data_IF_647779170731
#
_entry.id   IF_647779170731
#
_cell.length_a   1.000
_cell.length_b   1.000
_cell.length_c   1.000
_cell.angle_alpha   90.00
_cell.angle_beta   90.00
_cell.angle_gamma   90.00
#
_symmetry.space_group_name_H-M   'P 1'
#
loop_
_entity.id
_entity.type
_entity.pdbx_description
1 polymer ?
#
# COMPACT_ATOMS: atom_id res chain seq x y z
N UNK A 1 15.05 15.92 -18.69
CA UNK A 1 13.77 15.51 -17.88
C UNK A 1 13.49 14.51 -17.43
N UNK A 2 13.36 14.90 -16.32
CA UNK A 2 12.83 12.96 -15.30
C UNK A 2 11.51 13.10 -15.19
N UNK A 3 10.71 12.33 -16.35
CA UNK A 3 9.19 12.43 -15.84
C UNK A 3 8.99 10.89 -14.45
N UNK A 4 8.72 11.30 -13.37
CA UNK A 4 8.72 10.37 -12.05
C UNK A 4 7.19 9.72 -12.98
N UNK A 5 7.38 8.69 -13.79
CA UNK A 5 6.31 7.73 -14.02
C UNK A 5 6.14 7.00 -12.70
N UNK A 6 5.17 7.61 -12.86
CA UNK A 6 3.49 6.28 -11.82
C UNK A 6 3.45 4.99 -12.54
N UNK A 7 3.55 4.25 -11.83
CA UNK A 7 3.62 3.01 -11.68
C UNK A 7 2.64 2.40 -11.55
N UNK A 8 1.49 1.09 -11.97
CA UNK A 8 0.55 0.91 -11.60
C UNK A 8 0.53 -0.14 -10.36
N UNK A 9 1.66 -0.43 -10.15
CA UNK A 9 2.34 -1.56 -8.52
C UNK A 9 2.10 -0.85 -7.45
N UNK A 10 2.00 0.87 -8.07
CA UNK A 10 2.58 1.65 -6.80
C UNK A 10 1.08 1.98 -6.12
N UNK A 11 -0.13 1.38 -6.16
CA UNK A 11 -1.39 1.63 -5.71
C UNK A 11 -1.51 0.43 -5.01
N UNK A 12 -2.66 0.41 -3.90
CA UNK A 12 -2.89 -0.19 -3.49
C UNK A 12 -4.27 -0.73 -3.57
N UNK A 13 -4.81 0.87 -3.81
CA UNK A 13 -6.33 0.74 -4.28
C UNK A 13 -6.73 0.57 -6.08
N UNK A 14 -7.73 -0.30 -6.40
CA UNK A 14 -7.93 -0.18 -7.65
C UNK A 14 -9.59 -0.08 -8.15
N UNK A 15 -9.88 0.81 -8.55
CA UNK A 15 -11.42 1.33 -8.77
C UNK A 15 -12.11 0.78 -10.04
N UNK A 16 -13.35 -0.16 -10.45
CA UNK A 16 -13.39 -0.11 -11.57
C UNK A 16 -15.13 0.32 -11.74
N UNK A 17 -15.44 0.73 -12.71
CA UNK A 17 -16.58 1.53 -13.24
C UNK A 17 -17.41 -0.01 -13.26
N UNK A 18 -18.86 0.34 -12.53
CA UNK A 18 -19.88 -0.55 -12.42
C UNK A 18 -20.28 -0.94 -13.97
N UNK A 19 -20.27 0.36 -15.13
CA UNK A 19 -20.31 -0.05 -16.64
C UNK A 19 -19.48 -0.33 -17.40
N UNK A 20 -19.48 -0.93 -18.42
CA UNK A 20 -18.07 -0.48 -19.47
C UNK A 20 -18.70 -0.02 -20.32
N UNK A 21 -18.36 1.38 -20.71
CA UNK A 21 -19.64 2.18 -21.71
C UNK A 21 -19.02 2.05 -23.30
N UNK A 22 -17.90 1.19 -23.56
CA UNK A 22 -17.70 1.11 -25.09
C UNK A 22 -18.23 -0.38 -25.35
N UNK A 23 -18.88 -1.10 -24.15
CA UNK A 23 -18.92 -2.50 -24.65
C UNK A 23 -20.84 -2.62 -24.90
N UNK A 24 -21.72 -2.62 -25.29
CA UNK A 24 -23.16 -3.25 -25.27
C UNK A 24 -23.52 -4.38 -24.27
N UNK A 25 -22.46 -5.07 -23.24
CA UNK A 25 -22.88 -6.11 -22.70
C UNK A 25 -21.31 -6.29 -21.61
N UNK A 26 -21.65 -6.34 -20.58
CA UNK A 26 -20.45 -6.67 -19.52
C UNK A 26 -19.40 -8.03 -20.56
N UNK A 27 -19.76 -9.14 -20.91
CA UNK A 27 -19.10 -10.07 -21.58
C UNK A 27 -18.38 -10.83 -19.86
N UNK A 28 -18.60 -10.55 -18.65
CA UNK A 28 -17.82 -10.95 -17.81
C UNK A 28 -16.55 -10.47 -17.96
N UNK A 29 -16.23 -9.30 -18.33
CA UNK A 29 -14.68 -8.70 -18.15
C UNK A 29 -14.70 -8.09 -16.94
N UNK A 30 -15.37 -7.23 -16.37
CA UNK A 30 -15.44 -6.92 -14.52
C UNK A 30 -14.72 -7.67 -14.19
N UNK A 31 -15.34 -9.32 -13.71
CA UNK A 31 -15.63 -10.18 -13.16
C UNK A 31 -13.90 -10.59 -13.25
N UNK A 32 -13.17 -10.50 -14.66
CA UNK A 32 -12.40 -11.51 -15.07
C UNK A 32 -11.12 -10.40 -14.16
N UNK A 33 -11.39 -9.56 -14.71
CA UNK A 33 -10.47 -8.09 -14.16
C UNK A 33 -10.47 -8.09 -12.92
N UNK A 34 -11.24 -8.15 -12.04
CA UNK A 34 -11.43 -8.31 -10.40
C UNK A 34 -10.93 -9.03 -9.87
N UNK A 35 -11.17 -10.35 -10.49
CA UNK A 35 -10.10 -11.43 -9.94
C UNK A 35 -8.84 -11.77 -10.44
N UNK A 36 -8.01 -11.11 -11.81
CA UNK A 36 -7.08 -11.00 -11.62
C UNK A 36 -6.39 -9.73 -10.95
N UNK A 37 -7.02 -8.85 -10.90
CA UNK A 37 -6.31 -7.86 -9.74
C UNK A 37 -5.86 -8.29 -8.82
N UNK A 38 -7.38 -8.90 -7.75
CA UNK A 38 -6.98 -9.73 -6.51
C UNK A 38 -6.08 -10.58 -6.56
N UNK A 39 -5.81 -11.49 -7.52
CA UNK A 39 -4.66 -12.11 -7.44
C UNK A 39 -3.46 -11.85 -7.52
N UNK A 40 -3.26 -10.58 -8.01
CA UNK A 40 -1.88 -9.25 -8.11
C UNK A 40 -1.89 -8.63 -6.80
N UNK A 41 -2.86 -8.83 -5.81
CA UNK A 41 -2.64 -8.56 -4.08
C UNK A 41 -3.14 -6.83 -4.62
N UNK A 42 -3.83 -6.75 -5.78
CA UNK A 42 -4.68 -5.45 -5.39
C UNK A 42 -5.86 -5.60 -4.57
N UNK A 43 -6.44 -4.17 -3.89
CA UNK A 43 -7.34 -4.14 -3.48
C UNK A 43 -8.74 -4.07 -4.61
N UNK A 44 -9.66 -3.87 -5.13
CA UNK A 44 -10.33 -4.13 -5.78
C UNK A 44 -12.19 -3.67 -5.13
N UNK A 45 -12.17 -2.01 -5.28
CA UNK A 45 -13.28 -1.33 -4.74
C UNK A 45 -14.24 -0.57 -5.86
N UNK A 46 -15.12 -0.53 -5.47
CA UNK A 46 -16.32 -0.25 -6.26
C UNK A 46 -16.25 1.11 -7.11
N UNK A 47 -16.81 2.22 -8.07
CA UNK A 47 -16.61 3.15 -8.25
C UNK A 47 -17.19 4.27 -7.44
N UNK A 48 -18.19 3.67 -6.92
CA UNK A 48 -18.75 5.25 -5.62
C UNK A 48 -17.78 5.43 -4.69
N UNK A 49 -17.37 6.68 -4.67
CA UNK A 49 -16.40 7.14 -3.35
C UNK A 49 -17.09 7.09 -2.30
N UNK A 50 -18.03 6.85 -1.84
CA UNK A 50 -18.89 6.76 -0.45
C UNK A 50 -18.85 5.54 0.23
N UNK A 51 -18.21 4.07 -0.96
CA UNK A 51 -17.96 2.87 -0.59
C UNK A 51 -16.67 2.75 -0.61
N UNK A 52 -16.04 3.73 -0.82
CA UNK A 52 -14.64 3.19 -0.49
C UNK A 52 -14.24 3.18 1.22
N UNK A 53 -12.91 2.31 1.15
CA UNK A 53 -12.21 2.42 2.29
C UNK A 53 -12.30 3.94 2.89
N UNK A 54 -12.09 3.95 4.34
CA UNK A 54 -11.87 5.56 5.32
C UNK A 54 -10.40 5.78 4.41
N UNK A 55 -9.03 4.63 4.35
CA UNK A 55 -7.62 5.51 3.58
C UNK A 55 -8.10 6.07 2.30
N UNK A 56 -8.84 4.99 1.39
CA UNK A 56 -9.04 5.47 0.12
C UNK A 56 -9.90 6.82 -0.07
N UNK A 57 -10.83 7.60 0.95
CA UNK A 57 -11.76 8.45 0.87
C UNK A 57 -10.93 9.69 1.70
N UNK A 58 -9.88 9.51 2.15
CA UNK A 58 -8.77 10.73 2.68
C UNK A 58 -7.56 10.93 1.68
N UNK A 59 -7.50 9.89 0.96
CA UNK A 59 -6.42 9.95 -0.35
C UNK A 59 -7.20 8.89 -1.26
N UNK A 60 -7.85 9.93 -2.52
CA UNK A 60 -8.49 9.73 -3.65
C UNK A 60 -7.52 8.94 -4.80
N UNK A 61 -6.21 10.11 -4.51
CA UNK A 61 -4.99 9.60 -5.45
C UNK A 61 -3.91 8.19 -5.27
N UNK A 62 -4.73 7.74 -3.76
CA UNK A 62 -4.22 6.19 -3.48
C UNK A 62 -4.88 5.21 -4.50
N UNK A 63 -6.05 5.63 -5.01
CA UNK A 63 -6.69 4.85 -5.97
C UNK A 63 -6.48 4.89 -7.39
N UNK A 64 -6.62 3.77 -8.31
CA UNK A 64 -6.11 3.64 -9.88
C UNK A 64 -7.36 3.80 -10.34
N UNK A 65 -8.00 4.54 -10.73
CA UNK A 65 -9.43 3.75 -11.77
C UNK A 65 -8.88 3.43 -13.14
N UNK A 66 -9.15 2.06 -13.23
CA UNK A 66 -9.05 0.69 -13.97
C UNK A 66 -10.72 0.54 -15.17
N UNK A 67 -10.42 1.10 -16.08
CA UNK A 67 -11.14 0.89 -17.60
C UNK A 67 -10.77 -0.23 -18.84
N UNK A 68 -11.87 -0.46 -18.93
CA UNK A 68 -11.72 -1.46 -20.50
C UNK A 68 -12.49 -0.66 -21.51
N UNK A 69 -11.67 -0.61 -22.22
CA UNK A 69 -12.25 -0.20 -23.37
C UNK A 69 -12.27 -0.78 -24.91
N UNK A 70 -13.67 -1.11 -25.52
CA UNK A 70 -13.29 -1.77 -26.77
C UNK A 70 -12.40 -1.22 -27.70
N UNK A 71 -11.14 -1.55 -28.17
CA UNK A 71 -10.70 -1.20 -29.22
C UNK A 71 -10.86 -1.64 -30.41
N UNK A 72 -11.88 -3.03 -30.74
CA UNK A 72 -11.95 -3.37 -31.60
C UNK A 72 -12.02 -2.93 -33.39
N UNK A 73 -11.74 -3.43 -33.93
CA UNK A 73 -11.70 -3.41 -35.67
C UNK A 73 -12.67 -4.43 -35.96
N UNK A 74 -12.84 -3.78 -37.72
CA UNK A 74 -14.02 -5.36 -37.97
C UNK A 74 -13.28 -6.52 -38.22
N UNK A 75 -12.07 -6.25 -38.12
CA UNK A 75 -11.67 -8.56 -38.28
C UNK A 75 -11.10 -9.07 -37.17
N UNK A 76 -10.98 -8.40 -36.00
CA UNK A 76 -11.02 -9.05 -34.64
C UNK A 76 -11.13 -8.15 -33.54
N UNK A 77 -11.86 -8.77 -32.35
CA UNK A 77 -11.97 -8.33 -31.15
C UNK A 77 -10.75 -7.96 -30.58
N UNK A 78 -10.49 -6.74 -29.75
CA UNK A 78 -9.70 -6.12 -29.30
C UNK A 78 -10.55 -5.22 -27.87
N UNK A 79 -9.17 -5.10 -26.93
CA UNK A 79 -9.59 -4.26 -25.54
C UNK A 79 -8.20 -3.87 -25.62
N UNK A 80 -8.47 -2.66 -24.96
CA UNK A 80 -7.41 -1.66 -24.21
C UNK A 80 -7.76 -1.42 -22.65
N UNK A 81 -7.29 -2.43 -21.74
CA UNK A 81 -7.09 -1.73 -19.83
C UNK A 81 -6.29 -0.67 -20.17
N UNK A 82 -7.13 0.29 -19.65
CA UNK A 82 -6.38 1.78 -19.08
C UNK A 82 -6.35 2.12 -17.75
N UNK A 83 -4.97 2.31 -17.33
CA UNK A 83 -5.38 3.24 -15.81
C UNK A 83 -4.87 3.99 -15.53
N UNK A 84 -5.90 5.34 -14.71
CA UNK A 84 -6.02 6.49 -14.85
C UNK A 84 -5.63 6.98 -13.23
N UNK A 85 -5.03 7.99 -13.19
CA UNK A 85 -4.72 8.51 -11.81
C UNK A 85 -6.30 9.19 -11.16
N UNK A 86 -6.31 9.76 -9.93
CA UNK A 86 -7.16 10.58 -9.53
C UNK A 86 -7.15 12.21 -10.60
N UNK A 87 -6.66 12.23 -10.75
CA UNK A 87 -6.50 13.71 -11.92
C UNK A 87 -7.32 13.40 -13.53
N UNK A 88 -7.29 12.12 -13.57
CA UNK A 88 -7.84 11.26 -14.78
C UNK A 88 -7.17 11.20 -16.08
N UNK A 89 -5.68 11.25 -15.53
CA UNK A 89 -4.57 10.76 -16.11
C UNK A 89 -4.27 9.48 -16.62
N UNK A 90 -3.98 9.09 -18.09
CA UNK A 90 -3.52 7.74 -18.26
C UNK A 90 -2.05 7.45 -17.50
N UNK A 91 -1.82 6.71 -16.94
CA UNK A 91 -0.46 5.99 -16.07
C UNK A 91 -0.02 4.80 -16.78
N UNK A 92 -1.09 4.10 -17.50
CA UNK A 92 -0.70 3.15 -18.36
C UNK A 92 -1.83 2.26 -19.28
N UNK A 93 -1.48 1.93 -20.28
CA UNK A 93 -2.41 1.08 -21.36
C UNK A 93 -1.97 0.39 -22.06
N UNK A 94 -2.86 -0.92 -21.90
CA UNK A 94 -2.33 -2.16 -22.37
C UNK A 94 -3.34 -3.01 -23.38
N UNK A 95 -2.86 -3.45 -24.39
CA UNK A 95 -3.97 -3.63 -25.23
C UNK A 95 -3.81 -4.98 -25.41
N UNK A 96 -4.51 -5.87 -25.73
CA UNK A 96 -5.13 -7.17 -26.19
C UNK A 96 -6.10 -7.45 -26.68
N UNK A 97 -5.45 -8.73 -27.97
CA UNK A 97 -6.20 -8.82 -29.46
C UNK A 97 -6.76 -10.32 -29.29
N UNK A 98 -8.07 -10.60 -29.52
CA UNK A 98 -8.24 -11.95 -30.20
C UNK A 98 -8.38 -12.50 -31.20
N UNK A 99 -8.36 -14.01 -31.57
CA UNK A 99 -8.27 -14.53 -32.92
C UNK A 99 -9.83 -14.99 -32.94
N UNK A 100 -10.80 -15.17 -31.76
CA UNK A 100 -11.79 -15.60 -31.62
C UNK A 100 -12.66 -14.74 -31.66
N UNK A 101 -13.95 -15.42 -32.68
CA UNK A 101 -14.62 -14.05 -33.53
C UNK A 101 -16.01 -14.30 -32.38
N UNK A 102 -16.20 -15.08 -31.99
CA UNK A 102 -17.48 -14.96 -30.69
C UNK A 102 -17.15 -13.93 -29.74
N UNK A 103 -18.13 -13.07 -29.29
CA UNK A 103 -17.82 -12.04 -28.69
C UNK A 103 -17.29 -12.27 -27.28
N UNK A 104 -18.10 -12.78 -26.76
CA UNK A 104 -18.30 -13.24 -24.82
C UNK A 104 -16.62 -13.62 -24.62
N UNK A 105 -16.14 -15.11 -25.63
CA UNK A 105 -14.69 -15.69 -25.71
C UNK A 105 -14.01 -14.90 -26.23
N UNK A 106 -13.72 -13.96 -26.69
CA UNK A 106 -12.93 -13.22 -28.00
C UNK A 106 -12.47 -12.14 -26.92
N UNK A 107 -13.60 -11.45 -26.76
CA UNK A 107 -12.95 -10.33 -25.31
C UNK A 107 -12.08 -10.62 -24.39
N UNK A 108 -13.08 -11.76 -23.70
CA UNK A 108 -12.57 -12.90 -22.39
C UNK A 108 -10.60 -12.34 -22.37
N UNK A 109 -10.70 -13.66 -23.66
CA UNK A 109 -9.38 -14.10 -24.30
C UNK A 109 -8.15 -13.25 -24.40
N UNK A 110 -9.01 -11.79 -25.46
CA UNK A 110 -7.94 -10.22 -25.43
C UNK A 110 -8.18 -9.77 -24.29
N UNK A 111 -8.70 -10.24 -23.25
CA UNK A 111 -8.44 -9.38 -21.48
C UNK A 111 -7.45 -10.27 -21.10
N UNK A 112 -7.59 -11.70 -21.09
CA UNK A 112 -6.09 -12.38 -20.56
C UNK A 112 -5.05 -11.89 -20.94
N UNK A 113 -4.70 -11.43 -22.06
CA UNK A 113 -3.76 -11.24 -22.94
C UNK A 113 -2.82 -9.88 -21.75
N UNK A 114 -4.28 -9.25 -21.68
CA UNK A 114 -3.27 -7.90 -21.02
C UNK A 114 -2.83 -8.23 -19.48
N UNK A 115 -3.19 -9.01 -19.05
CA UNK A 115 -3.14 -9.66 -17.95
C UNK A 115 -1.00 -9.63 -16.99
N UNK A 116 -0.92 -10.17 -17.75
CA UNK A 116 0.94 -10.21 -18.30
C UNK A 116 1.58 -9.19 -18.22
N UNK A 117 1.08 -8.21 -18.89
CA UNK A 117 1.61 -6.39 -18.22
C UNK A 117 1.37 -6.01 -17.44
N UNK A 118 0.14 -6.91 -16.23
CA UNK A 118 -0.31 -6.17 -15.22
C UNK A 118 1.20 -6.43 -13.84
N UNK A 119 1.78 -5.90 -13.56
CA UNK A 119 2.33 -6.12 -11.87
C UNK A 119 2.07 -6.14 -11.03
N UNK A 120 2.70 -7.18 -10.13
CA UNK A 120 1.53 -7.20 -8.94
C UNK A 120 1.76 -5.76 -7.99
N UNK A 121 0.83 -5.29 -7.04
CA UNK A 121 0.89 -4.43 -6.20
C UNK A 121 1.85 -4.33 -5.19
N UNK A 122 3.19 -3.35 -5.82
CA UNK A 122 4.03 -3.06 -4.52
C UNK A 122 3.85 -1.71 -4.11
N UNK A 123 3.25 -1.29 -3.44
CA UNK A 123 3.14 0.11 -3.25
C UNK A 123 4.47 0.66 -2.02
N UNK A 124 5.21 1.20 -3.15
CA UNK A 124 6.26 1.70 -2.09
C UNK A 124 5.58 2.99 -1.82
N UNK A 125 6.12 3.16 -0.69
CA UNK A 125 5.34 4.46 0.22
C UNK A 125 5.79 6.40 -0.29
N UNK A 126 4.85 6.72 -1.09
CA UNK A 126 5.22 8.15 -2.21
C UNK A 126 5.23 8.50 -1.03
N UNK A 127 6.24 9.45 -0.81
CA UNK A 127 5.61 10.97 0.26
C UNK A 127 4.28 11.36 -0.59
N UNK A 128 3.67 12.14 0.27
CA UNK A 128 2.22 12.92 -0.21
C UNK A 128 3.32 14.36 -0.62
N UNK A 129 2.81 14.28 -2.01
CA UNK A 129 3.27 15.44 -2.79
C UNK A 129 2.29 16.28 -2.48
N UNK A 130 2.80 17.32 -1.29
CA UNK A 130 2.05 18.19 -1.02
C UNK A 130 1.94 19.40 -2.32
N UNK A 131 0.27 19.22 -2.72
CA UNK A 131 0.12 20.72 -3.32
C UNK A 131 0.15 21.77 -2.90
N UNK A 132 1.62 22.41 -3.60
CA UNK A 132 1.84 23.54 -3.23
C UNK A 132 0.77 24.63 -3.63
N UNK A 133 0.16 25.54 -2.71
CA UNK A 133 -0.62 26.45 -2.67
C UNK A 133 0.42 27.26 -2.43
N UNK A 134 1.04 28.02 -3.43
CA UNK A 134 2.11 29.02 -3.44
C UNK A 134 1.68 30.63 -2.52
N UNK A 135 2.26 30.66 -1.58
CA UNK A 135 2.07 32.15 -1.12
C UNK A 135 3.66 32.69 -0.72
N UNK A 136 3.84 33.91 -1.62
CA UNK A 136 5.51 34.24 -1.88
C UNK A 136 5.70 34.94 -0.09
N UNK A 137 6.74 34.72 0.47
CA UNK A 137 7.47 36.54 1.10
C UNK A 137 9.33 35.59 0.91
N UNK A 138 10.12 36.18 0.93
CA UNK A 138 11.56 36.39 1.15
C UNK A 138 11.49 36.28 3.12
N UNK A 139 13.31 35.71 2.76
CA UNK A 139 14.06 35.86 3.95
C UNK A 139 14.67 35.43 4.79
N UNK A 140 15.45 34.34 4.93
CA UNK A 140 16.86 34.13 5.85
C UNK A 140 16.38 33.39 7.18
N UNK A 141 17.25 32.53 7.40
CA UNK A 141 18.43 32.26 8.13
C UNK A 141 18.11 31.73 10.03
N UNK A 142 19.06 30.60 10.33
CA UNK A 142 19.40 30.43 11.48
C UNK A 142 18.22 30.37 12.82
N UNK A 143 18.09 28.48 13.42
CA UNK A 143 18.71 28.18 14.31
C UNK A 143 17.97 28.59 15.68
N UNK A 144 17.54 27.50 16.12
CA UNK A 144 17.97 27.31 17.86
C UNK A 144 16.66 27.60 18.66
N UNK A 145 16.26 26.66 19.58
CA UNK A 145 15.78 26.22 20.44
C UNK A 145 14.04 26.97 21.06
N UNK A 146 13.45 25.55 21.33
CA UNK A 146 12.69 25.30 22.54
C UNK A 146 10.90 25.88 23.09
N UNK A 147 9.97 25.30 22.60
CA UNK A 147 9.58 24.93 24.43
C UNK A 147 7.48 25.65 24.05
N UNK A 148 7.15 24.54 23.94
CA UNK A 148 5.51 25.16 24.91
C UNK A 148 4.51 25.39 24.38
N UNK A 149 3.77 24.41 23.78
CA UNK A 149 2.39 23.98 24.21
C UNK A 149 1.13 24.82 23.73
N UNK A 150 0.27 24.90 23.57
CA UNK A 150 -0.85 22.78 23.50
C UNK A 150 -2.34 23.25 23.07
N UNK A 151 -2.85 23.18 21.71
CA UNK A 151 -4.30 21.72 21.96
C UNK A 151 -4.53 21.50 20.97
N UNK A 152 -4.37 20.11 20.64
CA UNK A 152 -4.48 18.43 21.16
C UNK A 152 -5.91 18.32 20.63
N UNK A 153 -6.02 16.70 19.68
CA UNK A 153 -6.83 16.01 20.17
C UNK A 153 -5.78 14.52 19.53
N UNK A 154 -4.95 14.32 19.98
CA UNK A 154 -5.14 12.96 21.16
C UNK A 154 -4.62 11.36 20.70
N UNK A 155 -3.39 11.05 20.37
CA UNK A 155 -2.52 10.32 21.35
C UNK A 155 -2.36 8.70 20.68
N UNK A 156 -1.77 8.05 20.66
CA UNK A 156 -0.17 7.35 21.17
C UNK A 156 0.74 7.10 20.70
N UNK A 157 1.80 7.42 19.76
CA UNK A 157 3.17 7.30 19.61
C UNK A 157 3.79 6.71 20.76
N UNK A 158 4.11 5.74 21.31
CA UNK A 158 4.00 5.07 22.30
C UNK A 158 5.96 4.45 22.12
N UNK A 159 6.65 5.06 23.20
CA UNK A 159 7.88 5.00 22.86
C UNK A 159 8.50 4.22 23.64
N UNK A 160 10.39 3.74 23.21
CA UNK A 160 10.29 2.24 24.45
C UNK A 160 12.28 2.40 24.17
N UNK A 161 12.54 2.30 25.20
CA UNK A 161 14.20 2.35 25.04
C UNK A 161 14.75 1.06 26.10
N UNK A 162 15.60 0.60 25.53
CA UNK A 162 17.27 -0.18 26.27
C UNK A 162 18.13 0.44 26.86
N UNK A 163 17.96 1.77 26.86
CA UNK A 163 19.46 2.50 27.38
C UNK A 163 20.71 2.40 26.12
N UNK A 164 20.35 1.62 25.33
CA UNK A 164 21.49 2.12 24.25
C UNK A 164 20.62 2.49 22.69
N UNK A 165 19.18 2.23 22.76
CA UNK A 165 18.48 2.91 21.83
C UNK A 165 17.20 3.17 21.95
N UNK A 166 16.45 3.92 21.02
CA UNK A 166 15.27 4.78 21.43
C UNK A 166 14.33 4.13 19.85
N UNK A 167 13.65 3.50 20.70
CA UNK A 167 12.20 2.49 19.46
C UNK A 167 10.76 2.96 19.66
N UNK A 168 10.67 3.96 18.58
CA UNK A 168 8.93 4.14 18.75
C UNK A 168 8.28 2.64 18.05
N UNK A 169 7.03 2.85 18.84
CA UNK A 169 5.60 2.09 18.23
C UNK A 169 5.23 2.40 17.67
N UNK A 170 4.88 1.75 16.32
CA UNK A 170 3.81 1.90 15.51
C UNK A 170 3.06 1.16 15.15
N UNK A 171 1.69 1.16 15.53
CA UNK A 171 0.36 0.10 15.08
C UNK A 171 0.20 0.31 13.16
N UNK A 172 0.45 -1.25 12.68
CA UNK A 172 0.82 -0.90 11.13
C UNK A 172 -1.10 -1.59 11.15
N UNK A 173 -1.19 -2.44 11.92
CA UNK A 173 -3.20 -3.28 12.14
C UNK A 173 -3.34 -3.41 13.58
N UNK A 174 -4.94 -3.74 13.54
CA UNK A 174 -5.04 -4.69 14.97
C UNK A 174 -4.19 -5.39 15.26
N UNK A 175 -3.28 -6.82 14.19
CA UNK A 175 -2.82 -7.76 14.83
C UNK A 175 -0.99 -7.59 14.55
N UNK A 176 -0.88 -6.12 14.19
CA UNK A 176 0.97 -5.99 13.61
C UNK A 176 1.25 -4.49 14.10
N UNK A 177 2.39 -4.60 14.69
CA UNK A 177 3.04 -3.69 14.87
C UNK A 177 4.68 -3.61 14.93
N UNK A 178 5.08 -2.44 14.74
CA UNK A 178 6.62 -2.48 14.20
C UNK A 178 7.49 -1.76 15.41
N UNK A 179 8.69 -1.86 15.75
CA UNK A 179 9.55 -0.79 16.31
C UNK A 179 10.28 -0.38 15.46
N UNK A 180 10.48 0.86 15.52
CA UNK A 180 11.66 1.68 14.54
C UNK A 180 12.53 3.00 15.23
N UNK A 181 13.73 2.96 14.99
CA UNK A 181 14.65 3.38 15.58
C UNK A 181 14.68 4.76 15.09
N UNK A 182 14.60 5.61 15.34
CA UNK A 182 14.91 7.27 14.73
C UNK A 182 16.25 7.60 13.26
N UNK A 183 17.25 6.43 13.64
CA UNK A 183 17.92 6.39 12.98
C UNK A 183 18.36 5.68 11.87
N UNK A 184 17.01 4.50 11.98
CA UNK A 184 17.02 3.48 10.72
C UNK A 184 16.33 3.74 10.13
N UNK A 185 16.04 3.58 8.59
CA UNK A 185 15.00 3.47 7.37
C UNK A 185 14.75 1.73 7.48
N UNK A 186 15.21 1.29 8.24
CA UNK A 186 14.65 -0.17 8.74
C UNK A 186 13.62 -0.42 9.86
N UNK A 187 12.66 -1.34 10.00
CA UNK A 187 12.41 -1.24 11.17
C UNK A 187 13.27 -1.81 11.82
N UNK A 188 13.58 -2.25 13.58
CA UNK A 188 14.03 -2.59 14.20
C UNK A 188 13.54 -4.14 14.55
N UNK A 189 12.49 -4.12 14.77
CA UNK A 189 11.42 -5.85 15.10
C UNK A 189 10.23 -4.99 14.36
N UNK A 190 9.70 -6.63 13.85
CA UNK A 190 8.25 -6.61 13.00
C UNK A 190 7.37 -7.57 14.10
N UNK A 191 6.38 -7.12 14.41
CA UNK A 191 5.69 -8.28 15.74
C UNK A 191 4.27 -8.08 15.62
N UNK A 192 4.09 -9.54 15.15
CA UNK A 192 2.98 -10.03 14.76
C UNK A 192 2.43 -11.15 15.80
N UNK A 193 0.71 -10.76 16.16
CA UNK A 193 -0.03 -11.11 17.24
C UNK A 193 0.30 -12.58 17.12
N UNK A 194 -0.03 -13.54 18.20
CA UNK A 194 -0.34 -14.58 18.05
C UNK A 194 -1.57 -14.45 18.95
N UNK A 195 -2.19 -16.26 18.70
CA UNK A 195 -3.02 -17.02 19.74
C UNK A 195 -3.54 -16.82 20.72
N UNK A 196 -2.10 -16.05 21.52
CA UNK A 196 -1.60 -15.89 22.88
C UNK A 196 -1.34 -15.04 22.87
N UNK A 197 -2.67 -14.06 24.09
CA UNK A 197 -2.48 -12.84 23.67
C UNK A 197 -1.21 -12.44 24.62
N UNK A 198 -0.96 -11.11 24.13
CA UNK A 198 0.82 -10.18 24.76
C UNK A 198 2.16 -10.93 24.17
N UNK A 199 1.61 -11.87 23.17
CA UNK A 199 2.67 -12.95 22.81
C UNK A 199 2.69 -12.90 21.05
N UNK A 200 3.99 -12.06 21.03
CA UNK A 200 3.88 -12.25 19.45
C UNK A 200 5.53 -12.53 18.47
N UNK A 201 4.90 -13.29 17.34
CA UNK A 201 6.03 -13.21 16.48
C UNK A 201 6.60 -12.37 15.58
N UNK A 202 8.07 -12.40 16.19
CA UNK A 202 9.03 -11.00 15.75
C UNK A 202 9.89 -11.62 14.83
N UNK A 203 9.93 -10.54 13.81
CA UNK A 203 10.64 -10.69 12.83
C UNK A 203 11.74 -9.47 12.80
N UNK A 204 13.16 -9.79 13.34
CA UNK A 204 13.91 -8.92 13.51
C UNK A 204 14.77 -8.17 12.25
N UNK A 205 15.42 -7.09 12.19
CA UNK A 205 16.06 -6.67 11.73
C UNK A 205 16.85 -7.02 10.05
N UNK A 206 17.46 -8.19 11.37
CA UNK A 206 18.57 -9.19 10.22
C UNK A 206 17.50 -10.34 9.71
N UNK A 207 16.38 -10.27 9.41
CA UNK A 207 15.81 -11.11 8.58
C UNK A 207 15.22 -12.40 9.81
N UNK A 208 16.00 -12.30 10.88
CA UNK A 208 15.72 -13.90 11.95
C UNK A 208 14.17 -14.10 12.74
N UNK A 209 13.69 -14.94 12.87
CA UNK A 209 12.58 -15.15 13.66
C UNK A 209 12.67 -15.92 15.10
N UNK A 210 11.76 -14.53 15.77
CA UNK A 210 11.96 -15.15 17.35
C UNK A 210 10.41 -14.69 17.82
N UNK A 211 10.54 -14.75 19.28
CA UNK A 211 9.70 -14.38 19.71
C UNK A 211 9.44 -12.95 20.81
N UNK A 212 8.33 -12.42 20.94
CA UNK A 212 8.38 -11.32 21.92
C UNK A 212 6.85 -11.45 22.77
N UNK A 213 7.04 -10.54 24.13
CA UNK A 213 5.49 -10.39 24.43
C UNK A 213 5.78 -8.86 25.66
N UNK A 214 4.43 -8.87 25.76
CA UNK A 214 4.69 -7.75 26.73
C UNK A 214 4.80 -7.98 28.10
N UNK A 215 5.52 -7.75 29.29
CA UNK A 215 5.83 -8.14 30.85
C UNK A 215 5.84 -6.73 30.99
N UNK A 216 4.77 -6.00 31.71
CA UNK A 216 4.49 -4.81 32.86
C UNK A 216 4.63 -3.91 32.02
N UNK A 217 4.00 -4.09 31.08
CA UNK A 217 3.98 -2.74 29.83
C UNK A 217 5.21 -2.41 29.23
N UNK A 218 6.04 -3.31 29.26
CA UNK A 218 7.67 -3.14 28.70
C UNK A 218 7.72 -4.29 27.52
N UNK A 219 8.13 -3.90 25.96
CA UNK A 219 8.33 -5.05 25.19
C UNK A 219 9.45 -6.20 25.43
N UNK A 220 9.30 -7.10 25.76
CA UNK A 220 10.51 -8.06 25.46
C UNK A 220 10.73 -9.02 24.53
N UNK A 221 11.93 -8.93 23.61
CA UNK A 221 11.92 -9.79 23.17
C UNK A 221 13.17 -10.59 23.27
N UNK A 222 12.96 -11.91 22.76
CA UNK A 222 14.37 -13.45 22.45
C UNK A 222 14.83 -12.91 21.50
N UNK A 223 16.42 -12.75 21.83
CA UNK A 223 17.23 -12.48 20.86
C UNK A 223 18.12 -13.58 20.92
N UNK A 224 18.56 -14.19 19.85
CA UNK A 224 19.63 -15.05 19.54
C UNK A 224 20.96 -15.27 19.93
N UNK A 225 21.25 -16.32 20.35
CA UNK A 225 23.14 -16.36 21.67
C UNK A 225 23.48 -17.10 20.26
N UNK A 226 24.82 -16.90 20.36
CA UNK A 226 26.14 -17.45 19.86
C UNK A 226 25.88 -18.50 20.55
N UNK A 227 25.10 -20.04 20.01
CA UNK A 227 25.01 -21.26 20.89
C UNK A 227 23.47 -21.87 20.42
N UNK A 228 23.25 -20.82 20.07
CA UNK A 228 21.85 -21.68 20.25
C UNK A 228 20.56 -21.30 21.22
N UNK A 229 21.19 -20.50 21.51
CA UNK A 229 20.61 -20.11 23.57
C UNK A 229 20.22 -18.39 22.74
N UNK A 230 18.36 -18.24 23.70
CA UNK A 230 18.07 -17.04 23.48
C UNK A 230 18.31 -16.26 24.90
N UNK A 231 19.03 -14.86 24.73
CA UNK A 231 18.75 -13.81 25.79
C UNK A 231 17.59 -12.83 25.42
N UNK A 232 17.11 -12.52 26.83
CA UNK A 232 15.90 -11.37 26.71
C UNK A 232 16.57 -9.91 26.46
N UNK A 233 16.28 -9.54 25.45
CA UNK A 233 16.27 -7.88 25.60
C UNK A 233 14.78 -7.09 26.05
N UNK A 234 15.15 -6.13 26.73
CA UNK A 234 13.39 -5.18 27.53
C UNK A 234 13.53 -3.60 27.01
N UNK A 235 12.60 -3.67 26.44
CA UNK A 235 12.68 -2.53 25.43
C UNK A 235 11.16 -1.51 26.93
N UNK A 236 12.28 -0.60 27.68
CA UNK A 236 10.94 -0.28 28.59
C UNK A 236 10.40 1.39 27.79
N UNK A 237 8.79 1.08 28.51
CA UNK A 237 8.41 1.89 28.15
C UNK A 237 8.69 3.52 28.44
N UNK A 238 8.83 4.18 27.80
CA UNK A 238 9.03 5.76 28.24
C UNK A 238 7.62 6.73 28.10
#
# INVERSE_FOLDING_TARGET
MFAFGQKVSDYKYISLPSKLETFKEDFGLNNLLTKTLRSKNYTVIPSDKLQWPAEAQSNPCNVLMADIINDSGFLRNKVLVQFKDCNDKVVSSIKGASNIKEYKEGYQDALKQTFVSISPANPTAQPASQVKVQETVTANSTQVVTNSSSSSVDNTALKFSNGKMDLQKIQIDNSQFILVNSNSSSPFATFKATTKSDVFRVKLQNGESTLGYYENGNIIIEMPLSGGEYGKEIFYKK
#
